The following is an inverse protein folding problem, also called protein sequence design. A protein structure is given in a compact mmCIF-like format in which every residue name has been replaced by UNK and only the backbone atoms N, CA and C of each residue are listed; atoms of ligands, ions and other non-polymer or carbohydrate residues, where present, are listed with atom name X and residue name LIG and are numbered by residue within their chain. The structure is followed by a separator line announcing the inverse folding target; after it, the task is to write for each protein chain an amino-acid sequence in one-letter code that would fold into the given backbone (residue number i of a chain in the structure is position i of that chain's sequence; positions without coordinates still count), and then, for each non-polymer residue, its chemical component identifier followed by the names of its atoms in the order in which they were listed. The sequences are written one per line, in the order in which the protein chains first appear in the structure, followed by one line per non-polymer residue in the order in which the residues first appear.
data_IF_236343639092
#
_entry.id   IF_236343639092
#
_cell.length_a   1.000
_cell.length_b   1.000
_cell.length_c   1.000
_cell.angle_alpha   90.00
_cell.angle_beta   90.00
_cell.angle_gamma   90.00
#
_symmetry.space_group_name_H-M   'P 1'
#
loop_
_entity.id
_entity.type
_entity.pdbx_description
1 polymer ?
#
# COMPACT_ATOMS: atom_id res chain seq x y z
N UNK A 1 31.07 -3.88 -23.94
CA UNK A 1 30.34 -4.36 -22.74
C UNK A 1 29.70 -3.17 -22.03
N UNK A 2 30.71 -1.93 -21.79
CA UNK A 2 29.69 -0.57 -21.13
C UNK A 2 28.34 -0.14 -21.45
N UNK A 3 27.98 -0.31 -23.07
CA UNK A 3 26.89 -0.20 -23.78
C UNK A 3 25.75 -0.89 -23.80
N UNK A 4 26.02 -2.10 -22.97
CA UNK A 4 25.11 -3.11 -22.45
C UNK A 4 24.78 -3.18 -21.30
N UNK A 5 25.56 -2.74 -20.09
CA UNK A 5 25.30 -2.61 -19.06
C UNK A 5 24.43 -1.09 -18.56
N UNK A 6 24.56 0.17 -19.64
CA UNK A 6 23.81 1.25 -19.53
C UNK A 6 22.49 0.70 -19.75
N UNK A 7 22.32 -0.05 -20.90
CA UNK A 7 20.97 -0.02 -21.39
C UNK A 7 20.02 -1.28 -20.62
N UNK A 8 20.51 -1.91 -19.65
CA UNK A 8 19.79 -3.08 -18.47
C UNK A 8 19.17 -1.98 -17.73
N UNK A 9 20.40 -0.87 -16.98
CA UNK A 9 19.68 0.03 -15.81
C UNK A 9 19.35 1.17 -16.10
N UNK A 10 19.49 1.43 -17.21
CA UNK A 10 18.31 2.59 -18.22
C UNK A 10 16.79 1.73 -18.40
N UNK A 11 16.85 1.18 -18.51
CA UNK A 11 15.80 -0.18 -18.38
C UNK A 11 14.57 -0.28 -17.42
N UNK A 12 15.94 -0.55 -16.21
CA UNK A 12 15.60 -0.95 -15.11
C UNK A 12 14.69 0.40 -14.59
N UNK A 13 15.74 1.59 -14.25
CA UNK A 13 14.83 2.79 -13.90
C UNK A 13 13.59 3.34 -14.80
N UNK A 14 13.47 2.83 -16.16
CA UNK A 14 12.30 2.79 -16.90
C UNK A 14 11.27 1.92 -16.21
N UNK A 15 11.13 0.93 -15.73
CA UNK A 15 10.10 0.07 -14.76
C UNK A 15 10.16 0.56 -13.84
N UNK A 16 10.88 1.43 -13.02
CA UNK A 16 10.92 1.56 -11.56
C UNK A 16 9.28 2.56 -11.53
N UNK A 17 9.61 3.77 -12.95
CA UNK A 17 8.69 5.13 -13.36
C UNK A 17 7.16 5.10 -13.84
N UNK A 18 7.36 3.65 -14.83
CA UNK A 18 6.06 3.38 -15.38
C UNK A 18 5.04 2.28 -14.87
N UNK A 19 5.00 2.21 -13.79
CA UNK A 19 3.88 1.44 -12.98
C UNK A 19 2.43 2.55 -12.88
N UNK A 20 1.57 2.50 -14.33
CA UNK A 20 0.61 2.61 -14.59
C UNK A 20 -0.55 2.16 -13.80
N UNK A 21 -1.42 2.74 -12.86
CA UNK A 21 -2.64 2.22 -12.01
C UNK A 21 -3.44 1.55 -13.03
N UNK A 22 -3.48 0.54 -13.52
CA UNK A 22 -4.43 -0.03 -14.27
C UNK A 22 -5.69 -0.73 -13.54
N UNK A 23 -6.34 0.10 -13.44
CA UNK A 23 -7.83 0.46 -12.80
C UNK A 23 -8.49 -1.31 -12.48
N UNK A 24 -8.51 -1.53 -11.51
CA UNK A 24 -8.97 -2.86 -11.10
C UNK A 24 -10.65 -2.72 -10.63
N UNK A 25 -11.79 -2.98 -11.20
CA UNK A 25 -13.18 -3.06 -11.02
C UNK A 25 -13.12 -2.72 -9.61
N UNK A 26 -13.74 -1.90 -9.12
CA UNK A 26 -14.20 -1.26 -7.90
C UNK A 26 -15.27 -1.96 -7.21
N UNK A 27 -15.52 -2.66 -6.44
CA UNK A 27 -17.28 -3.06 -4.99
C UNK A 27 -16.88 -1.53 -4.40
N UNK A 28 -17.34 -0.76 -4.78
CA UNK A 28 -18.08 0.44 -4.05
C UNK A 28 -18.70 0.10 -2.89
N UNK A 29 -18.75 -0.32 -1.41
CA UNK A 29 -20.09 0.01 -0.75
C UNK A 29 -20.46 1.48 -0.07
N UNK A 30 -21.52 1.96 -0.74
CA UNK A 30 -22.30 2.63 -0.20
C UNK A 30 -23.34 3.04 0.82
N UNK A 31 -22.89 4.12 1.49
CA UNK A 31 -24.03 4.25 2.32
C UNK A 31 -24.65 6.05 2.21
N UNK A 32 -25.10 6.27 1.86
CA UNK A 32 -26.16 7.64 1.46
C UNK A 32 -26.94 7.90 2.75
N UNK A 33 -26.54 8.53 3.10
CA UNK A 33 -27.49 9.39 4.86
C UNK A 33 -27.58 10.91 4.31
N UNK A 34 -28.39 11.51 5.29
CA UNK A 34 -28.89 12.75 5.39
C UNK A 34 -27.57 13.60 5.77
N UNK A 35 -26.81 13.48 6.30
CA UNK A 35 -25.34 14.18 6.72
C UNK A 35 -23.88 13.72 5.94
N UNK A 36 -24.01 12.43 5.54
CA UNK A 36 -22.43 12.14 5.19
C UNK A 36 -22.73 10.97 3.73
N UNK A 37 -22.16 11.22 2.64
CA UNK A 37 -22.30 10.37 1.68
C UNK A 37 -20.48 9.74 1.78
N UNK A 38 -20.56 7.89 2.52
CA UNK A 38 -19.49 7.35 2.42
C UNK A 38 -19.18 5.86 1.51
N UNK A 39 -18.29 5.90 1.43
CA UNK A 39 -18.42 4.75 0.45
C UNK A 39 -16.89 4.55 1.15
N UNK A 40 -16.81 2.88 0.73
CA UNK A 40 -15.47 2.20 1.18
C UNK A 40 -15.10 1.72 -0.02
N UNK A 41 -13.62 1.61 -0.34
CA UNK A 41 -13.63 1.23 -1.72
C UNK A 41 -11.56 0.35 -1.30
N UNK A 42 -11.69 -1.13 -1.33
CA UNK A 42 -10.30 -2.17 -1.19
C UNK A 42 -10.17 -1.86 -2.74
N UNK A 43 -8.68 -1.44 -2.16
CA UNK A 43 -7.90 -0.48 -3.30
C UNK A 43 -6.94 -1.84 -3.85
N UNK A 44 -6.08 -2.45 -3.00
CA UNK A 44 -4.84 -3.56 -3.15
C UNK A 44 -4.56 -3.97 -1.68
N UNK A 45 -3.99 -5.13 -1.89
CA UNK A 45 -3.62 -5.80 -0.94
C UNK A 45 -1.71 -5.82 -1.61
N UNK A 46 -0.86 -5.30 -0.77
CA UNK A 46 0.66 -5.46 -1.01
C UNK A 46 1.77 -6.53 -1.01
N UNK A 47 2.41 -6.69 -1.83
CA UNK A 47 2.58 -7.77 -1.86
C UNK A 47 4.03 -8.16 -0.86
N UNK A 48 4.67 -6.89 -0.46
CA UNK A 48 5.40 -6.95 0.10
C UNK A 48 5.49 -7.11 1.80
N UNK A 49 4.30 -6.72 2.14
CA UNK A 49 4.04 -6.86 3.71
C UNK A 49 2.05 -7.60 4.35
N UNK A 50 2.12 -7.80 3.17
CA UNK A 50 0.20 -8.20 2.93
C UNK A 50 -0.87 -7.76 3.48
N UNK A 51 -0.15 -6.41 3.58
CA UNK A 51 -0.96 -5.55 4.36
C UNK A 51 -1.91 -5.25 2.84
N UNK A 52 -3.71 -5.02 3.61
CA UNK A 52 -4.49 -4.66 2.24
C UNK A 52 -4.57 -2.97 2.78
N UNK A 53 -4.65 -2.57 1.44
CA UNK A 53 -5.11 -0.60 1.29
C UNK A 53 -6.69 -0.42 1.65
N UNK A 54 -7.22 0.30 2.32
CA UNK A 54 -8.93 0.73 1.66
C UNK A 54 -9.04 1.64 1.97
N UNK A 55 -9.73 2.72 1.26
CA UNK A 55 -10.03 3.97 0.89
C UNK A 55 -11.05 4.23 1.23
N UNK A 56 -11.56 5.25 1.87
CA UNK A 56 -12.82 5.98 2.02
C UNK A 56 -13.33 7.22 1.23
N UNK A 57 -14.16 7.15 0.59
CA UNK A 57 -14.59 9.01 -0.13
C UNK A 57 -15.52 9.13 1.38
N UNK A 58 -15.64 10.30 1.25
CA UNK A 58 -16.56 11.26 2.23
C UNK A 58 -16.83 12.22 1.36
N UNK A 59 -18.42 12.43 1.28
CA UNK A 59 -18.93 13.86 0.80
C UNK A 59 -19.66 14.36 1.97
N UNK A 60 -19.27 15.15 2.62
CA UNK A 60 -20.47 15.83 3.64
C UNK A 60 -21.47 16.45 3.22
N UNK A 61 -22.45 16.88 3.73
CA UNK A 61 -23.56 16.91 3.31
C UNK A 61 -23.66 18.89 4.37
N UNK A 62 -22.67 18.47 4.83
CA UNK A 62 -23.03 19.98 6.14
C UNK A 62 -21.52 20.35 6.46
N UNK A 63 -21.38 21.41 6.50
CA UNK A 63 -20.14 21.88 7.24
C UNK A 63 -19.95 21.11 8.24
N UNK A 64 -18.56 20.66 8.72
CA UNK A 64 -18.13 19.64 9.92
C UNK A 64 -16.90 20.44 10.02
N UNK A 65 -16.66 21.74 11.03
CA UNK A 65 -14.90 21.90 10.99
C UNK A 65 -14.16 20.89 12.21
N UNK A 66 -15.00 19.52 12.13
CA UNK A 66 -14.21 18.44 13.76
C UNK A 66 -14.54 17.41 13.42
N UNK A 67 -14.83 16.70 12.24
CA UNK A 67 -14.87 15.43 12.39
C UNK A 67 -14.23 14.50 12.63
N UNK A 68 -14.36 12.76 12.91
CA UNK A 68 -13.99 12.35 13.37
C UNK A 68 -13.84 10.44 12.08
N UNK A 69 -12.94 9.68 12.24
CA UNK A 69 -13.12 8.93 11.64
C UNK A 69 -12.27 7.62 12.27
N UNK A 70 -13.22 6.60 12.48
CA UNK A 70 -12.88 5.72 13.42
C UNK A 70 -13.09 4.50 12.71
N UNK A 71 -11.83 3.50 12.61
CA UNK A 71 -11.97 2.12 12.38
C UNK A 71 -12.18 1.09 12.82
N UNK A 72 -13.26 0.35 13.47
CA UNK A 72 -13.02 -1.15 14.01
C UNK A 72 -13.15 -2.34 13.36
N UNK A 73 -12.68 -3.30 14.24
CA UNK A 73 -12.25 -4.37 13.87
C UNK A 73 -12.21 -5.21 15.05
N UNK A 74 -12.32 -6.57 14.52
CA UNK A 74 -11.89 -7.86 15.84
C UNK A 74 -10.03 -7.50 16.00
N UNK A 75 -9.78 -8.15 17.07
CA UNK A 75 -8.12 -7.70 17.18
C UNK A 75 -7.13 -8.45 16.74
N UNK A 76 -7.93 -9.33 15.63
CA UNK A 76 -6.68 -10.10 14.93
C UNK A 76 -6.76 -9.33 13.22
N UNK A 77 -7.21 -8.04 13.54
CA UNK A 77 -6.98 -7.36 12.42
C UNK A 77 -5.84 -5.92 13.40
N UNK A 78 -4.90 -5.60 12.74
CA UNK A 78 -3.61 -4.51 13.29
C UNK A 78 -4.27 -3.52 11.97
N UNK A 79 -4.63 -2.06 12.72
CA UNK A 79 -5.53 -1.20 11.45
C UNK A 79 -4.47 -0.04 11.38
N UNK A 80 -3.51 0.53 10.57
CA UNK A 80 -2.93 2.02 10.54
C UNK A 80 -3.95 2.89 9.79
N UNK A 81 -4.47 3.72 10.24
CA UNK A 81 -5.34 4.87 9.83
C UNK A 81 -4.65 5.87 9.42
N UNK A 82 -4.01 6.56 8.23
CA UNK A 82 -3.16 7.56 7.55
C UNK A 82 -3.96 9.00 7.44
N UNK A 83 -4.26 9.08 8.57
CA UNK A 83 -4.96 10.84 8.77
C UNK A 83 -5.17 11.21 9.89
N UNK A 84 -5.21 12.26 10.15
CA UNK A 84 -5.65 12.91 11.69
C UNK A 84 -6.39 12.36 11.91
N UNK A 85 -6.61 12.91 13.71
CA UNK A 85 -7.53 12.00 14.56
C UNK A 85 -9.12 13.32 14.30
N UNK A 86 -8.75 13.96 14.18
CA UNK A 86 -9.70 15.63 13.66
C UNK A 86 -9.23 16.17 12.48
N UNK A 87 -10.41 16.05 11.28
CA UNK A 87 -10.43 16.37 9.99
C UNK A 87 -11.82 17.73 9.77
N UNK A 88 -11.04 18.67 9.29
CA UNK A 88 -12.23 19.56 9.16
C UNK A 88 -12.90 19.25 7.02
N UNK A 89 -14.21 19.19 7.27
CA UNK A 89 -14.97 18.53 6.47
C UNK A 89 -16.14 19.83 5.71
N UNK A 90 -15.64 19.94 4.38
CA UNK A 90 -16.83 21.31 3.82
C UNK A 90 -17.85 20.49 2.92
N UNK A 91 -18.76 21.21 2.96
CA UNK A 91 -20.27 20.58 2.62
C UNK A 91 -19.93 20.83 1.14
N UNK A 92 -20.53 19.31 0.24
CA UNK A 92 -20.09 19.45 -1.03
C UNK A 92 -18.97 18.94 -1.43
N UNK A 93 -17.71 18.79 -0.61
CA UNK A 93 -15.88 18.00 -1.24
C UNK A 93 -16.01 16.89 -0.91
N UNK A 94 -15.64 15.90 -2.01
CA UNK A 94 -15.35 14.87 -1.76
C UNK A 94 -13.46 14.65 -0.98
N UNK A 95 -13.30 14.12 -0.06
CA UNK A 95 -12.25 13.44 0.69
C UNK A 95 -11.98 12.38 0.80
N UNK A 96 -11.00 11.89 0.53
CA UNK A 96 -10.34 10.29 0.13
C UNK A 96 -9.19 10.43 1.49
N UNK A 97 -9.48 9.31 2.21
CA UNK A 97 -8.72 8.77 3.17
C UNK A 97 -8.30 7.61 3.36
N UNK A 98 -6.79 7.03 3.56
CA UNK A 98 -6.88 5.76 3.26
C UNK A 98 -6.23 5.29 4.94
N UNK A 99 -6.40 3.88 4.74
CA UNK A 99 -5.97 2.71 6.17
C UNK A 99 -5.21 1.89 5.15
N UNK A 100 -4.34 0.97 6.18
CA UNK A 100 -3.33 -0.51 5.89
C UNK A 100 -4.18 -1.23 7.29
N UNK A 101 -4.76 -1.91 6.75
CA UNK A 101 -4.88 -3.47 7.95
C UNK A 101 -4.04 -4.71 7.02
N UNK A 102 -3.91 -5.43 8.46
CA UNK A 102 -3.39 -6.65 8.36
C UNK A 102 -3.88 -7.46 9.04
N UNK A 103 -4.49 -8.90 8.66
CA UNK A 103 -4.35 -9.85 9.54
C UNK A 103 -3.42 -10.44 10.40
N UNK A 104 -3.75 -11.12 11.58
CA UNK A 104 -2.85 -11.86 11.85
C UNK A 104 -2.82 -13.65 11.80
N UNK A 105 -4.32 -13.70 11.39
CA UNK A 105 -4.73 -15.14 11.09
C UNK A 105 -6.11 -15.11 10.10
N UNK A 106 -6.05 -16.35 9.72
CA UNK A 106 -7.03 -16.51 8.45
C UNK A 106 -8.71 -16.68 9.14
N UNK A 107 -9.60 -16.19 8.12
CA UNK A 107 -11.06 -16.04 8.34
C UNK A 107 -11.43 -14.46 8.02
N UNK A 108 -13.16 -14.70 8.42
CA UNK A 108 -13.83 -13.39 7.55
C UNK A 108 -14.00 -12.51 8.69
N UNK A 109 -13.84 -11.12 8.62
CA UNK A 109 -13.96 -10.51 9.94
C UNK A 109 -14.65 -9.18 9.00
N UNK A 110 -15.29 -8.38 9.33
CA UNK A 110 -16.30 -7.09 9.65
C UNK A 110 -15.42 -6.32 10.22
N UNK A 111 -14.87 -5.16 8.89
CA UNK A 111 -14.09 -4.14 9.10
C UNK A 111 -15.22 -3.12 8.56
N UNK A 112 -15.44 -1.95 9.98
CA UNK A 112 -15.84 -0.76 9.83
C UNK A 112 -15.61 0.18 9.80
N UNK A 113 -16.27 1.54 9.42
CA UNK A 113 -15.85 2.94 9.48
C UNK A 113 -17.29 3.99 10.08
N UNK A 114 -16.80 4.37 11.30
CA UNK A 114 -17.68 5.30 11.55
C UNK A 114 -17.06 6.54 11.41
N UNK A 115 -17.78 7.09 10.81
CA UNK A 115 -17.46 8.86 10.53
C UNK A 115 -18.65 9.88 11.62
N UNK A 116 -18.08 10.16 12.45
CA UNK A 116 -18.69 11.23 13.58
C UNK A 116 -18.06 12.37 13.26
N UNK A 117 -19.11 13.40 12.65
CA UNK A 117 -19.54 15.00 12.38
C UNK A 117 -19.46 15.74 14.37
N UNK A 118 -18.73 16.34 15.08
CA UNK A 118 -19.06 17.07 16.40
C UNK A 118 -19.59 18.23 16.13
N UNK A 119 -20.54 18.83 16.05
CA UNK A 119 -20.99 19.96 16.34
C UNK A 119 -21.41 20.35 17.15
N UNK A 120 -21.67 21.78 17.65
CA UNK A 120 -22.04 22.41 19.34
C UNK A 120 -23.18 21.67 20.11
N UNK A 121 -24.05 21.06 18.98
CA UNK A 121 -25.34 20.59 19.90
C UNK A 121 -25.76 19.34 19.63
N UNK A 122 -24.94 18.88 18.30
CA UNK A 122 -25.44 17.64 18.05
C UNK A 122 -24.29 16.85 17.57
N UNK A 123 -24.09 15.62 17.33
CA UNK A 123 -23.13 14.32 16.87
C UNK A 123 -23.54 13.51 15.44
N UNK A 124 -23.32 13.81 14.75
CA UNK A 124 -24.22 13.34 13.85
C UNK A 124 -22.63 11.91 12.59
N UNK A 125 -23.47 10.40 12.94
CA UNK A 125 -22.45 9.60 12.99
C UNK A 125 -23.37 8.61 11.95
N UNK A 126 -22.41 8.56 10.66
CA UNK A 126 -22.47 7.72 9.64
C UNK A 126 -21.62 6.44 9.74
N UNK A 127 -22.08 5.21 9.03
CA UNK A 127 -21.01 4.11 9.38
C UNK A 127 -21.20 3.12 7.73
N UNK A 128 -19.84 2.40 7.50
CA UNK A 128 -19.94 1.95 6.31
C UNK A 128 -19.10 0.49 6.70
N UNK A 129 -19.07 -0.72 6.55
CA UNK A 129 -18.64 -2.28 6.81
C UNK A 129 -18.71 -2.34 5.61
N UNK A 130 -17.74 -3.67 5.76
CA UNK A 130 -17.07 -4.25 4.79
C UNK A 130 -16.63 -5.40 5.52
N UNK A 131 -17.02 -6.44 4.42
CA UNK A 131 -16.16 -8.25 5.23
C UNK A 131 -15.32 -8.66 4.08
N UNK A 132 -13.69 -8.71 4.95
CA UNK A 132 -12.75 -9.24 4.12
C UNK A 132 -12.63 -10.49 4.75
N UNK A 133 -12.30 -11.18 3.93
CA UNK A 133 -11.60 -12.71 3.79
C UNK A 133 -10.23 -13.25 3.45
N UNK A 134 -9.54 -13.54 4.75
CA UNK A 134 -8.35 -14.11 4.51
C UNK A 134 -8.25 -15.45 4.78
N UNK A 135 -7.17 -15.61 3.57
CA UNK A 135 -6.71 -17.01 3.29
C UNK A 135 -6.11 -17.92 4.66
N UNK A 136 -5.27 -19.11 4.26
CA UNK A 136 -4.41 -19.44 5.22
C UNK A 136 -2.82 -18.64 4.93
N UNK A 137 -2.55 -18.11 4.00
CA UNK A 137 -1.13 -17.30 3.83
C UNK A 137 -1.50 -16.19 3.79
N UNK A 138 -2.92 -15.77 4.78
CA UNK A 138 -3.08 -14.00 4.54
C UNK A 138 -3.22 -13.08 3.41
N UNK A 139 -3.80 -14.01 2.58
CA UNK A 139 -4.13 -13.31 1.43
C UNK A 139 -5.54 -12.65 1.02
N UNK A 140 -5.86 -11.57 0.86
CA UNK A 140 -7.46 -11.34 0.92
C UNK A 140 -8.00 -11.62 -0.39
N UNK A 141 -9.27 -12.27 -0.05
CA UNK A 141 -10.36 -12.91 -1.21
C UNK A 141 -10.93 -11.72 -1.28
N UNK A 142 -11.90 -11.96 -3.14
CA UNK A 142 -10.93 -13.06 -3.91
C UNK A 142 -9.35 -12.21 -4.10
N UNK A 143 -8.74 -12.75 -4.50
CA UNK A 143 -7.13 -12.52 -4.89
C UNK A 143 -7.03 -11.20 -6.14
N UNK A 144 -6.80 -10.05 -5.79
CA UNK A 144 -6.66 -9.07 -6.63
C UNK A 144 -5.91 -9.55 -7.67
N UNK A 145 -6.05 -8.88 -9.05
CA UNK A 145 -4.56 -9.03 -10.00
C UNK A 145 -4.01 -8.38 -9.38
N UNK A 146 -4.10 -6.57 -9.09
CA UNK A 146 -2.74 -5.96 -8.28
C UNK A 146 -2.01 -6.81 -7.51
N UNK A 147 -2.58 -7.34 -6.59
CA UNK A 147 -1.60 -8.21 -5.81
C UNK A 147 -0.66 -9.30 -6.32
N UNK A 148 -0.92 -10.09 -7.82
CA UNK A 148 -0.29 -10.99 -8.60
C UNK A 148 0.83 -10.07 -9.34
N UNK A 149 0.38 -8.91 -9.94
CA UNK A 149 1.68 -8.24 -10.39
C UNK A 149 2.44 -7.46 -9.79
N UNK A 150 1.83 -6.99 -8.51
CA UNK A 150 2.81 -6.71 -7.56
C UNK A 150 3.99 -7.68 -7.16
N UNK A 151 4.04 -8.92 -6.92
CA UNK A 151 4.46 -10.20 -6.51
C UNK A 151 5.03 -10.60 -7.42
N UNK A 152 5.23 -10.76 -8.93
CA UNK A 152 5.66 -10.69 -9.92
C UNK A 152 6.90 -10.02 -9.50
N UNK A 153 6.49 -8.41 -9.93
CA UNK A 153 6.91 -7.47 -9.72
C UNK A 153 8.44 -7.45 -8.92
N UNK A 154 7.86 -7.87 -7.26
CA UNK A 154 8.77 -8.33 -6.22
C UNK A 154 9.60 -9.22 -6.81
N UNK A 155 9.57 -10.00 -7.33
CA UNK A 155 10.57 -11.45 -7.66
C UNK A 155 11.55 -10.93 -8.68
N UNK A 156 11.31 -10.06 -9.52
CA UNK A 156 11.85 -9.08 -10.77
C UNK A 156 13.21 -8.55 -10.23
N UNK A 157 12.71 -7.62 -9.13
CA UNK A 157 13.50 -6.62 -8.26
C UNK A 157 14.49 -7.33 -7.74
N UNK A 158 14.31 -8.61 -7.23
CA UNK A 158 14.92 -9.50 -6.09
C UNK A 158 15.91 -10.28 -7.16
N UNK A 159 15.94 -10.75 -8.00
CA UNK A 159 16.23 -11.20 -9.09
C UNK A 159 17.70 -10.01 -9.94
N UNK A 160 16.90 -9.07 -10.08
CA UNK A 160 17.79 -8.37 -10.73
C UNK A 160 18.72 -7.63 -9.84
N UNK A 161 18.36 -7.01 -8.29
CA UNK A 161 19.50 -7.07 -7.06
C UNK A 161 20.28 -8.02 -7.25
N UNK A 162 19.88 -9.24 -7.07
CA UNK A 162 21.05 -10.33 -7.16
C UNK A 162 21.94 -10.44 -7.97
N UNK A 163 21.69 -10.47 -9.01
CA UNK A 163 22.52 -10.21 -10.56
C UNK A 163 23.73 -8.85 -10.25
N UNK A 164 22.83 -7.56 -9.85
CA UNK A 164 23.69 -7.16 -9.71
C UNK A 164 24.96 -6.76 -8.65
N UNK A 165 24.23 -7.54 -7.58
CA UNK A 165 25.39 -7.67 -6.56
C UNK A 165 26.52 -8.58 -6.78
N UNK A 166 26.19 -9.83 -7.25
CA UNK A 166 26.90 -10.93 -7.70
C UNK A 166 28.08 -10.46 -8.57
N UNK A 167 27.72 -9.27 -9.71
CA UNK A 167 28.68 -9.27 -10.58
C UNK A 167 29.51 -7.85 -10.43
N UNK A 168 28.97 -6.58 -9.32
CA UNK A 168 29.95 -5.81 -8.26
C UNK A 168 30.74 -7.03 -7.58
N UNK A 169 30.08 -8.03 -7.03
CA UNK A 169 31.45 -8.56 -5.83
C UNK A 169 32.29 -9.24 -7.29
N UNK A 170 32.23 -9.64 -7.93
CA UNK A 170 33.11 -10.67 -9.55
C UNK A 170 33.70 -9.26 -9.67
N UNK A 171 33.89 -7.66 -9.84
CA UNK A 171 34.82 -7.04 -10.21
C UNK A 171 35.51 -6.31 -9.24
N UNK A 172 34.86 -6.15 -8.06
CA UNK A 172 35.51 -5.72 -6.55
C UNK A 172 36.70 -6.49 -6.42
N UNK A 173 36.18 -7.89 -6.55
CA UNK A 173 37.11 -9.11 -6.07
C UNK A 173 38.49 -9.23 -7.06
N UNK A 174 37.72 -8.73 -8.23
CA UNK A 174 39.42 -9.18 -9.46
C UNK A 174 40.35 -7.42 -8.93
N UNK A 175 39.48 -6.55 -9.12
CA UNK A 175 40.23 -5.47 -8.31
C UNK A 175 41.21 -5.15 -7.28
N UNK A 176 40.37 -5.96 -5.54
CA UNK A 176 40.97 -6.45 -5.19
C UNK A 176 42.09 -7.47 -5.15
N UNK A 177 42.16 -8.44 -5.52
CA UNK A 177 42.84 -9.42 -5.90
C UNK A 177 44.08 -8.71 -6.56
N UNK A 178 43.86 -7.86 -7.53
CA UNK A 178 45.02 -6.99 -8.32
C UNK A 178 45.83 -6.14 -7.15
N UNK A 179 45.12 -5.24 -6.28
CA UNK A 179 45.86 -4.25 -5.12
C UNK A 179 46.68 -5.28 -4.24
N UNK A 180 45.78 -6.54 -4.23
CA UNK A 180 46.40 -7.16 -2.99
C UNK A 180 47.90 -8.06 -3.54
N UNK A 181 47.78 -8.24 -4.86
CA UNK A 181 48.71 -8.99 -5.83
C UNK A 181 49.92 -8.16 -5.59
N UNK A 182 49.90 -6.74 -5.66
CA UNK A 182 50.86 -5.62 -5.69
C UNK A 182 51.19 -5.05 -4.49
N UNK A 183 50.74 -5.53 -3.13
CA UNK A 183 50.94 -5.43 -1.90
C UNK A 183 52.08 -6.70 -1.64
N UNK A 184 51.34 -7.95 -2.05
CA UNK A 184 52.73 -9.08 -1.67
C UNK A 184 53.96 -8.85 -1.68
N UNK A 185 53.73 -8.85 -3.54
CA UNK A 185 55.21 -8.58 -4.42
C UNK A 185 56.43 -7.77 -4.13
N UNK A 186 57.46 -8.13 -3.48
CA UNK A 186 58.52 -6.90 -2.88
C UNK A 186 58.63 -5.73 -4.41
N UNK A 187 58.92 -4.72 -4.04
CA UNK A 187 59.40 -3.70 -4.63
C UNK A 187 60.65 -4.10 -5.59
N UNK A 188 60.37 -3.81 -6.77
CA UNK A 188 61.85 -4.31 -7.56
C UNK A 188 62.29 -3.41 -8.15
#
# INVERSE_FOLDING_TARGET
MKKILLTTVILLSLLITNTIPLYAQESSLTTDTQYFEISMERVSQSAWNKAVTYTIYVTPKIDSPRTQIIWDAPTSIEINPKHKEFIDLYNGKTYSFSTTIKAKQEGSYELSVNLIAWQHDTNYINSVSDIITFDSNLLAQPIEPSYTYGNIAKILIIVSLSGLSIWGMVVLSKKGLKSFKKWITPPT
#
